data_IF_943644563807
#
_entry.id   IF_943644563807
#
_cell.length_a   1.000
_cell.length_b   1.000
_cell.length_c   1.000
_cell.angle_alpha   90.00
_cell.angle_beta   90.00
_cell.angle_gamma   90.00
#
_symmetry.space_group_name_H-M   'P 1'
#
loop_
_entity.id
_entity.type
_entity.pdbx_description
1 polymer ?
#
# COMPACT_ATOMS: atom_id res chain seq x y z
N UNK A 1 -8.76 -4.58 30.07
CA UNK A 1 -8.48 -5.74 31.09
C UNK A 1 -9.27 -6.60 29.72
N UNK A 2 -10.68 -6.57 29.21
CA UNK A 2 -11.23 -7.37 28.61
C UNK A 2 -10.51 -8.20 27.65
N UNK A 3 -9.83 -7.51 26.82
CA UNK A 3 -8.50 -7.69 25.64
C UNK A 3 -7.59 -9.09 25.86
N UNK A 4 -6.89 -8.78 27.32
CA UNK A 4 -6.19 -9.61 27.86
C UNK A 4 -7.12 -10.75 28.75
N UNK A 5 -7.86 -10.62 28.84
CA UNK A 5 -8.48 -12.02 29.97
C UNK A 5 -9.24 -12.91 28.31
N UNK A 6 -9.27 -12.43 26.96
CA UNK A 6 -9.81 -12.90 26.15
C UNK A 6 -8.55 -13.82 25.61
N UNK A 7 -7.54 -13.08 25.53
CA UNK A 7 -6.13 -13.89 25.18
C UNK A 7 -5.84 -14.83 26.63
N UNK A 8 -5.69 -15.01 27.53
CA UNK A 8 -5.74 -15.67 28.49
C UNK A 8 -6.34 -17.06 28.35
N UNK A 9 -7.71 -16.54 28.18
CA UNK A 9 -8.57 -17.73 27.70
C UNK A 9 -8.49 -18.66 26.64
N UNK A 10 -8.17 -18.24 25.77
CA UNK A 10 -7.44 -18.37 24.47
C UNK A 10 -6.40 -19.07 24.66
N UNK A 11 -5.71 -19.08 25.60
CA UNK A 11 -4.55 -19.50 25.99
C UNK A 11 -4.36 -21.06 26.30
N UNK A 12 -5.86 -21.09 27.20
CA UNK A 12 -6.37 -22.21 27.93
C UNK A 12 -7.24 -23.13 27.17
N UNK A 13 -7.47 -23.24 26.23
CA UNK A 13 -8.10 -23.35 24.86
C UNK A 13 -7.34 -24.12 24.33
N UNK A 14 -6.08 -23.57 23.54
CA UNK A 14 -5.06 -24.01 22.95
C UNK A 14 -4.64 -25.13 23.61
N UNK A 15 -3.91 -24.74 24.99
CA UNK A 15 -3.42 -25.58 26.11
C UNK A 15 -4.02 -26.86 26.01
N UNK A 16 -5.76 -26.79 26.49
CA UNK A 16 -6.30 -28.28 26.38
C UNK A 16 -6.38 -28.76 24.88
N UNK A 17 -6.91 -28.74 24.01
CA UNK A 17 -6.67 -28.88 22.65
C UNK A 17 -4.88 -29.80 22.26
N UNK A 18 -4.16 -29.24 22.41
CA UNK A 18 -2.83 -29.63 22.58
C UNK A 18 -2.35 -30.75 23.43
N UNK A 19 -3.40 -30.61 24.50
CA UNK A 19 -3.29 -32.05 25.58
C UNK A 19 -3.98 -33.06 25.33
N UNK A 20 -5.24 -32.92 24.21
CA UNK A 20 -5.94 -33.93 23.79
C UNK A 20 -5.17 -34.53 22.66
N UNK A 21 -4.38 -34.15 21.98
CA UNK A 21 -3.01 -34.65 20.78
C UNK A 21 -1.93 -35.07 21.14
N UNK A 22 -1.90 -34.83 22.59
CA UNK A 22 -0.91 -35.66 22.77
C UNK A 22 0.86 -34.95 22.67
N UNK A 23 0.05 -33.36 23.19
CA UNK A 23 1.84 -32.14 22.51
C UNK A 23 1.55 -31.34 23.49
N UNK A 24 2.68 -30.54 24.02
CA UNK A 24 2.74 -29.62 24.98
C UNK A 24 3.00 -28.50 24.82
N UNK A 25 3.44 -27.88 23.38
CA UNK A 25 3.44 -26.80 22.86
C UNK A 25 2.83 -26.35 21.25
N UNK A 26 3.07 -25.21 20.72
CA UNK A 26 2.41 -24.99 18.89
C UNK A 26 3.72 -25.61 18.60
N UNK A 27 5.38 -25.40 19.18
CA UNK A 27 5.91 -25.69 17.91
C UNK A 27 6.03 -27.23 17.96
N UNK A 28 5.69 -27.87 18.90
CA UNK A 28 6.12 -29.74 18.86
C UNK A 28 4.91 -29.95 17.85
N UNK A 29 3.56 -29.56 17.23
CA UNK A 29 2.91 -29.69 15.92
C UNK A 29 3.31 -28.80 15.14
N UNK A 30 3.96 -28.32 14.88
CA UNK A 30 4.36 -27.78 13.50
C UNK A 30 5.04 -28.77 12.96
N UNK A 31 4.21 -28.13 11.22
CA UNK A 31 4.73 -29.89 10.46
C UNK A 31 4.85 -30.54 10.70
N UNK A 32 3.39 -31.37 11.60
CA UNK A 32 3.12 -32.65 12.12
C UNK A 32 1.94 -32.87 10.69
N UNK A 33 2.14 -33.20 10.00
CA UNK A 33 0.84 -33.12 8.62
C UNK A 33 0.53 -34.73 9.03
N UNK A 34 0.55 -35.45 9.50
CA UNK A 34 0.15 -36.91 9.89
C UNK A 34 -1.31 -36.40 11.12
N UNK A 35 -1.06 -35.59 11.48
CA UNK A 35 -2.21 -34.65 12.74
C UNK A 35 -3.26 -34.63 11.53
N UNK A 36 -3.12 -34.53 10.42
CA UNK A 36 -4.35 -33.78 9.48
C UNK A 36 -5.00 -34.73 8.46
N UNK A 37 -6.22 -34.60 9.16
CA UNK A 37 -6.77 -35.52 8.09
C UNK A 37 -8.15 -35.24 7.11
N UNK A 38 -7.86 -35.46 5.84
CA UNK A 38 -8.73 -34.84 4.75
C UNK A 38 -9.96 -35.16 5.18
N UNK A 39 -11.40 -34.24 4.77
CA UNK A 39 -12.51 -34.32 4.90
C UNK A 39 -12.48 -34.92 3.65
N UNK A 40 -13.35 -36.47 3.81
CA UNK A 40 -14.18 -36.63 2.86
C UNK A 40 -15.33 -35.96 2.00
N UNK A 41 -15.37 -35.05 1.38
CA UNK A 41 -16.21 -34.49 0.71
C UNK A 41 -16.79 -35.13 -0.46
N UNK A 42 -17.54 -34.85 -0.83
CA UNK A 42 -18.20 -35.52 -2.46
C UNK A 42 -17.25 -34.86 -4.07
N UNK A 43 -17.51 -33.37 -3.51
CA UNK A 43 -16.95 -32.21 -4.44
C UNK A 43 -15.51 -32.02 -4.82
N UNK A 44 -14.66 -32.81 -3.73
CA UNK A 44 -13.06 -32.85 -3.62
C UNK A 44 -12.35 -34.25 -3.37
N UNK A 45 -12.99 -35.47 -3.45
CA UNK A 45 -12.49 -37.02 -3.32
C UNK A 45 -12.21 -37.08 -5.06
N UNK A 46 -11.14 -37.43 -5.31
CA UNK A 46 -10.23 -37.88 -6.70
C UNK A 46 -10.07 -36.71 -7.69
N UNK A 47 -10.28 -35.70 -6.87
CA UNK A 47 -10.29 -34.17 -7.78
C UNK A 47 -9.25 -33.65 -7.68
N UNK A 48 -8.76 -33.44 -5.97
CA UNK A 48 -7.56 -32.69 -5.76
C UNK A 48 -6.25 -33.33 -5.07
N UNK A 49 -5.22 -33.15 -6.15
CA UNK A 49 -4.02 -34.27 -4.70
C UNK A 49 -3.26 -33.41 -4.09
N UNK A 50 -3.74 -34.02 -2.80
CA UNK A 50 -3.16 -32.97 -0.97
C UNK A 50 -2.10 -33.39 -1.01
N UNK A 51 -1.05 -34.68 -1.69
CA UNK A 51 0.04 -35.30 -0.77
C UNK A 51 1.00 -34.27 -0.89
N UNK A 52 1.14 -33.35 -1.76
CA UNK A 52 2.20 -31.94 -1.57
C UNK A 52 2.02 -31.23 -0.35
N UNK A 53 0.82 -31.15 0.20
CA UNK A 53 0.77 -30.70 1.62
C UNK A 53 0.49 -31.53 2.81
N UNK A 54 0.70 -33.43 2.72
CA UNK A 54 0.58 -33.96 3.82
C UNK A 54 1.97 -34.50 3.80
N UNK A 55 2.88 -34.16 2.70
CA UNK A 55 4.19 -34.70 2.81
C UNK A 55 4.80 -34.02 4.28
N UNK A 56 5.07 -34.83 5.09
CA UNK A 56 6.33 -34.19 6.26
C UNK A 56 7.83 -33.83 5.54
N UNK A 57 7.89 -32.31 6.45
CA UNK A 57 9.09 -31.57 5.84
C UNK A 57 10.11 -31.80 7.32
N UNK A 58 10.96 -32.04 7.31
CA UNK A 58 11.79 -31.66 7.91
C UNK A 58 12.19 -29.84 8.82
N UNK A 59 11.61 -29.95 10.09
CA UNK A 59 11.47 -28.46 10.57
C UNK A 59 13.20 -27.80 10.14
N UNK A 60 13.48 -26.59 9.73
CA UNK A 60 14.29 -26.21 9.31
C UNK A 60 14.46 -25.32 10.58
N UNK A 61 15.32 -25.44 11.62
CA UNK A 61 15.73 -24.77 12.41
C UNK A 61 16.27 -23.32 12.28
N UNK A 62 15.53 -22.58 12.27
CA UNK A 62 16.35 -20.81 11.75
C UNK A 62 16.60 -20.51 13.00
N UNK A 63 18.24 -20.32 13.82
CA UNK A 63 18.60 -19.50 14.46
C UNK A 63 18.38 -18.19 15.05
N UNK A 64 18.25 -17.22 13.96
CA UNK A 64 17.86 -15.60 13.92
C UNK A 64 16.70 -15.62 13.39
N UNK A 65 15.70 -14.74 13.28
CA UNK A 65 14.90 -14.22 12.56
C UNK A 65 15.49 -14.17 11.38
N UNK A 66 15.05 -14.53 9.86
CA UNK A 66 15.38 -14.31 8.75
C UNK A 66 14.30 -12.63 8.47
N UNK A 67 15.03 -11.83 8.57
CA UNK A 67 14.11 -10.43 7.44
C UNK A 67 14.39 -9.99 6.39
N UNK A 68 13.43 -9.84 5.67
CA UNK A 68 13.14 -9.74 4.21
C UNK A 68 14.04 -7.98 4.48
N UNK A 69 15.10 -7.67 3.42
CA UNK A 69 15.32 -6.25 3.29
C UNK A 69 14.08 -5.43 2.25
N UNK A 70 13.60 -4.80 3.23
CA UNK A 70 12.75 -3.57 2.75
C UNK A 70 13.32 -2.72 1.49
N UNK A 71 12.95 -3.14 0.59
CA UNK A 71 13.13 -2.25 -0.99
C UNK A 71 12.35 -0.98 -1.13
N UNK A 72 12.38 0.32 -0.97
CA UNK A 72 11.69 1.22 -1.71
C UNK A 72 12.33 1.79 -2.78
N UNK A 73 12.63 1.33 -3.63
CA UNK A 73 13.12 1.55 -5.06
C UNK A 73 11.45 1.73 -5.74
N UNK A 74 11.30 2.96 -6.08
CA UNK A 74 11.71 4.33 -6.66
C UNK A 74 11.73 5.23 -5.11
N UNK A 75 10.87 4.97 -4.09
CA UNK A 75 10.61 5.80 -3.19
C UNK A 75 11.91 6.83 -2.97
N UNK A 76 12.87 5.88 -2.77
CA UNK A 76 14.54 6.43 -2.31
C UNK A 76 14.51 7.61 -3.19
N UNK A 77 14.74 7.10 -4.59
CA UNK A 77 14.85 8.10 -5.29
C UNK A 77 14.48 9.21 -5.76
N UNK A 78 13.24 9.22 -4.99
CA UNK A 78 11.88 10.33 -5.09
C UNK A 78 12.56 11.12 -3.66
N UNK A 79 12.63 10.97 -2.95
CA UNK A 79 12.93 11.70 -1.55
C UNK A 79 14.67 12.38 -1.79
N UNK A 80 15.45 11.69 -2.72
CA UNK A 80 16.93 12.21 -2.80
C UNK A 80 16.66 13.42 -3.93
N UNK A 81 15.98 13.22 -4.77
CA UNK A 81 15.28 14.19 -5.62
C UNK A 81 14.41 15.87 -5.04
N UNK A 82 13.74 15.15 -3.88
CA UNK A 82 12.96 15.97 -3.46
C UNK A 82 13.74 16.98 -2.26
N UNK A 83 15.32 16.12 -1.71
CA UNK A 83 16.02 17.09 -0.92
C UNK A 83 16.77 17.39 -1.89
N UNK A 84 17.34 17.08 -3.01
CA UNK A 84 18.47 17.92 -4.20
C UNK A 84 17.35 19.19 -4.67
N UNK A 85 16.53 18.88 -4.96
CA UNK A 85 15.71 19.92 -5.88
C UNK A 85 15.17 21.14 -4.97
N UNK A 86 14.40 20.53 -4.27
CA UNK A 86 13.46 21.50 -3.65
C UNK A 86 13.97 22.35 -2.44
N UNK A 87 14.38 21.58 -1.39
CA UNK A 87 15.33 21.32 -0.38
C UNK A 87 16.17 22.44 -0.71
N UNK A 88 17.73 21.56 -1.15
CA UNK A 88 18.65 22.28 -1.24
C UNK A 88 18.85 23.22 -2.17
N UNK A 89 18.03 23.35 -3.61
CA UNK A 89 18.33 24.21 -4.39
C UNK A 89 16.74 25.45 -4.46
N UNK A 90 16.22 25.31 -3.38
CA UNK A 90 15.14 26.16 -2.12
C UNK A 90 13.96 26.31 -3.57
N UNK A 91 13.44 25.39 -4.65
CA UNK A 91 12.85 25.60 -5.48
C UNK A 91 11.47 25.52 -5.39
N UNK A 92 10.70 26.19 -5.84
CA UNK A 92 9.20 26.35 -5.12
C UNK A 92 8.61 25.09 -5.46
N UNK A 93 8.68 24.75 -6.28
CA UNK A 93 7.74 23.40 -7.28
C UNK A 93 8.68 22.73 -7.62
N UNK A 94 8.91 21.12 -7.79
CA UNK A 94 9.30 20.10 -8.45
C UNK A 94 8.56 19.15 -9.44
N UNK A 95 8.87 18.68 -10.36
CA UNK A 95 8.77 17.52 -11.31
C UNK A 95 9.56 16.62 -11.55
N UNK A 96 9.13 15.65 -10.57
CA UNK A 96 10.07 14.05 -10.43
C UNK A 96 9.58 13.32 -12.01
N UNK A 97 10.25 12.95 -12.48
CA UNK A 97 9.96 11.67 -13.23
C UNK A 97 10.32 10.77 -13.18
N UNK A 98 9.33 9.73 -12.86
CA UNK A 98 10.01 8.62 -11.88
C UNK A 98 9.94 7.56 -13.10
N UNK A 99 10.28 6.00 -12.68
CA UNK A 99 10.67 5.18 -13.42
C UNK A 99 9.33 4.19 -14.19
N UNK A 100 9.45 3.45 -15.43
CA UNK A 100 8.29 3.05 -15.93
C UNK A 100 8.21 1.71 -14.78
N UNK A 101 7.05 1.51 -13.95
CA UNK A 101 6.74 0.84 -12.85
C UNK A 101 6.22 -0.96 -13.72
N UNK A 102 6.85 -1.85 -12.65
CA UNK A 102 5.95 -3.22 -12.75
C UNK A 102 5.36 -3.10 -11.41
N UNK A 103 4.26 -4.32 -11.24
CA UNK A 103 3.68 -5.04 -10.47
C UNK A 103 4.42 -5.66 -8.74
N UNK A 104 5.88 -5.45 -9.16
CA UNK A 104 7.02 -5.30 -7.88
C UNK A 104 6.56 -4.52 -7.03
N UNK A 105 6.72 -2.92 -7.78
CA UNK A 105 7.22 -1.88 -7.35
C UNK A 105 5.72 -1.73 -6.41
N UNK A 106 5.58 -2.50 -5.47
CA UNK A 106 4.44 -1.94 -4.31
C UNK A 106 4.55 -0.59 -3.89
N UNK A 107 3.52 -0.23 -2.92
CA UNK A 107 3.35 0.97 -2.32
C UNK A 107 4.43 1.87 -2.65
N UNK A 108 4.63 2.21 -3.89
CA UNK A 108 5.31 3.47 -4.63
C UNK A 108 4.61 4.80 -4.05
N UNK A 109 5.54 5.58 -3.49
CA UNK A 109 5.21 6.71 -3.27
C UNK A 109 4.22 7.11 -1.68
N UNK A 110 4.16 5.45 -0.75
CA UNK A 110 4.13 5.99 0.17
C UNK A 110 4.98 5.95 1.27
N UNK A 111 6.47 5.25 0.74
CA UNK A 111 7.85 5.68 2.08
C UNK A 111 8.09 7.13 1.54
N UNK A 112 8.27 7.57 0.21
CA UNK A 112 8.07 8.96 -0.08
C UNK A 112 7.55 9.97 0.87
N UNK A 113 6.03 9.83 0.64
CA UNK A 113 5.12 10.33 1.69
C UNK A 113 5.44 10.64 3.34
N UNK A 114 6.16 9.52 3.83
CA UNK A 114 6.62 9.53 5.20
C UNK A 114 7.64 10.38 5.61
N UNK A 115 8.54 10.21 4.43
CA UNK A 115 10.06 10.67 4.21
C UNK A 115 9.90 12.45 4.37
N UNK A 116 9.10 13.03 3.65
CA UNK A 116 8.38 14.51 3.77
C UNK A 116 8.68 14.62 4.67
N UNK A 117 7.27 14.06 5.54
CA UNK A 117 6.43 14.44 6.52
C UNK A 117 7.50 14.22 7.59
N UNK A 118 8.62 13.30 7.42
CA UNK A 118 9.32 13.27 8.86
C UNK A 118 11.06 14.11 8.31
N UNK A 119 11.09 14.88 6.87
CA UNK A 119 12.11 15.62 7.02
C UNK A 119 11.53 17.15 7.14
N UNK A 120 10.72 17.53 7.05
CA UNK A 120 9.82 18.80 7.27
C UNK A 120 9.54 18.99 8.46
N UNK A 121 9.30 18.14 9.04
CA UNK A 121 8.64 18.41 10.87
C UNK A 121 9.48 17.80 11.91
N UNK A 122 10.82 17.25 11.18
CA UNK A 122 12.05 16.55 12.02
C UNK A 122 13.01 17.17 12.28
N UNK A 123 13.61 16.81 11.05
CA UNK A 123 14.89 16.59 10.26
C UNK A 123 15.54 17.64 10.02
N UNK A 124 14.62 19.18 9.66
CA UNK A 124 15.17 20.24 9.29
C UNK A 124 14.84 20.92 10.69
N UNK A 125 15.82 22.34 11.11
CA UNK A 125 15.23 23.16 11.85
C UNK A 125 13.92 23.73 11.49
N UNK A 126 13.61 24.44 12.53
CA UNK A 126 12.15 24.94 12.35
C UNK A 126 12.61 26.33 11.70
N UNK A 127 13.55 26.86 11.40
CA UNK A 127 14.36 28.42 11.00
C UNK A 127 14.03 27.35 9.04
N UNK A 128 15.25 27.13 9.21
CA UNK A 128 15.40 26.66 7.61
C UNK A 128 14.17 25.81 6.80
N UNK A 129 13.46 25.13 7.60
CA UNK A 129 11.98 24.65 6.87
C UNK A 129 11.01 25.90 6.86
N UNK A 130 10.83 26.81 7.61
CA UNK A 130 10.14 28.15 7.68
C UNK A 130 10.18 29.30 6.26
N UNK A 131 11.77 29.33 6.22
CA UNK A 131 12.44 29.71 5.38
C UNK A 131 11.99 29.44 3.62
N UNK A 132 11.56 28.00 3.55
CA UNK A 132 11.10 27.41 2.23
C UNK A 132 9.93 28.15 1.81
N UNK A 133 9.43 28.54 0.52
CA UNK A 133 8.47 29.33 0.08
C UNK A 133 7.09 28.77 0.22
N UNK A 134 7.36 27.07 -0.21
CA UNK A 134 6.54 26.02 -0.28
C UNK A 134 6.12 25.42 0.97
N UNK A 135 6.64 25.46 2.11
CA UNK A 135 6.32 25.07 3.54
C UNK A 135 5.79 25.99 4.49
N UNK A 136 4.48 25.80 4.90
CA UNK A 136 3.37 25.88 5.75
C UNK A 136 3.36 25.79 7.05
N UNK A 137 3.29 26.44 7.96
CA UNK A 137 3.12 26.14 9.26
C UNK A 137 1.46 26.25 9.45
N UNK A 138 0.94 25.04 10.22
CA UNK A 138 -0.36 24.53 10.58
C UNK A 138 -0.88 25.53 11.91
N UNK A 139 -2.09 25.71 12.60
CA UNK A 139 -2.47 25.91 13.68
C UNK A 139 -1.83 25.55 14.68
N UNK A 140 -1.46 24.08 14.72
CA UNK A 140 -0.99 23.24 15.90
C UNK A 140 0.44 23.27 15.30
N UNK A 141 1.61 23.93 14.94
CA UNK A 141 2.79 23.80 14.59
C UNK A 141 2.93 22.95 13.73
N UNK A 142 2.53 21.75 13.18
CA UNK A 142 2.80 20.95 11.96
C UNK A 142 3.11 21.73 10.81
N UNK A 143 4.17 21.54 10.36
CA UNK A 143 5.16 21.87 8.73
C UNK A 143 4.32 21.36 7.40
N UNK A 144 3.67 21.38 6.72
CA UNK A 144 2.81 20.85 5.59
C UNK A 144 3.49 21.79 4.18
N UNK A 145 4.03 20.96 3.32
CA UNK A 145 3.71 21.44 1.68
C UNK A 145 2.84 22.10 1.41
N UNK A 146 2.93 23.07 0.20
CA UNK A 146 1.65 24.31 0.21
C UNK A 146 1.49 22.77 -1.17
N UNK A 147 0.16 23.41 -1.70
CA UNK A 147 -0.43 22.86 -2.46
C UNK A 147 0.28 22.37 -3.96
N UNK A 148 -0.10 21.00 -4.32
CA UNK A 148 0.38 21.03 -6.14
C UNK A 148 2.07 21.33 -6.24
N UNK A 149 3.36 21.04 -5.12
CA UNK A 149 4.32 21.45 -5.04
C UNK A 149 5.18 20.64 -5.62
N UNK A 150 4.89 19.29 -4.93
CA UNK A 150 5.84 17.98 -5.65
C UNK A 150 5.10 17.77 -6.19
N UNK A 151 5.40 16.74 -8.06
CA UNK A 151 4.62 16.60 -8.73
C UNK A 151 5.24 14.90 -8.87
N UNK A 152 4.97 13.85 -9.14
CA UNK A 152 5.92 12.61 -9.23
C UNK A 152 5.30 11.42 -10.53
N UNK A 153 5.74 11.63 -11.41
CA UNK A 153 5.12 10.75 -12.84
C UNK A 153 5.72 9.21 -12.86
N UNK A 154 4.90 8.76 -13.52
CA UNK A 154 5.15 7.18 -13.53
C UNK A 154 4.16 6.18 -14.43
N UNK A 155 4.28 5.39 -14.85
CA UNK A 155 3.87 4.90 -16.11
C UNK A 155 3.75 3.34 -16.09
N UNK A 156 3.37 2.15 -16.62
CA UNK A 156 2.75 1.31 -16.96
C UNK A 156 1.91 0.67 -15.62
N UNK A 157 2.55 -0.59 -14.99
CA UNK A 157 1.49 -1.04 -14.03
C UNK A 157 2.21 -0.96 -12.72
N UNK A 158 1.57 0.03 -11.87
CA UNK A 158 2.09 -0.33 -10.13
C UNK A 158 1.36 -1.41 -9.60
N UNK A 159 2.48 -1.72 -8.76
CA UNK A 159 1.44 -3.20 -7.43
C UNK A 159 0.87 -2.13 -6.36
N UNK A 160 0.00 -3.33 -5.53
CA UNK A 160 -0.08 -2.60 -4.60
C UNK A 160 -0.01 -1.75 -3.71
N UNK A 161 -0.99 -0.92 -3.47
CA UNK A 161 -0.78 0.88 -2.41
C UNK A 161 -0.14 1.90 -3.26
N UNK A 162 0.06 2.11 -4.46
CA UNK A 162 0.35 2.77 -5.43
C UNK A 162 -0.43 4.14 -4.70
N UNK A 163 0.69 5.66 -4.50
CA UNK A 163 0.22 6.48 -3.77
C UNK A 163 -0.64 6.86 -2.05
N UNK A 164 0.00 4.83 -1.23
CA UNK A 164 -0.36 5.24 0.00
C UNK A 164 0.05 6.57 0.99
N UNK A 165 -0.95 6.90 1.82
CA UNK A 165 -0.17 7.94 2.82
C UNK A 165 0.11 9.21 2.27
N UNK A 166 -0.39 9.49 0.99
CA UNK A 166 0.33 10.27 0.21
C UNK A 166 -0.55 11.58 0.86
N UNK A 167 0.01 12.58 1.38
CA UNK A 167 -0.22 13.75 2.18
C UNK A 167 -0.23 14.92 1.17
N UNK A 168 -0.50 15.90 1.89
CA UNK A 168 -0.75 17.59 1.45
C UNK A 168 0.53 18.04 0.38
N UNK A 169 0.45 18.87 -0.68
CA UNK A 169 1.72 19.35 -1.31
C UNK A 169 1.92 18.45 -2.27
N UNK A 170 1.69 17.24 -2.11
CA UNK A 170 2.46 15.90 -3.21
C UNK A 170 1.30 15.47 -4.29
N UNK A 171 1.76 15.64 -5.24
CA UNK A 171 0.60 14.86 -6.32
C UNK A 171 1.44 13.80 -7.49
N UNK A 172 0.33 13.00 -7.29
CA UNK A 172 1.39 11.21 -8.02
C UNK A 172 0.82 11.34 -9.37
N UNK A 173 0.90 11.48 -10.34
CA UNK A 173 0.37 10.72 -11.59
C UNK A 173 0.93 9.49 -12.92
N UNK A 174 0.15 8.42 -12.52
CA UNK A 174 0.47 7.74 -12.87
C UNK A 174 -0.02 7.42 -14.46
N UNK A 175 0.58 6.77 -15.38
CA UNK A 175 0.23 6.82 -16.98
C UNK A 175 0.02 5.40 -17.19
N UNK A 176 -0.89 4.26 -16.73
CA UNK A 176 -1.12 2.74 -16.91
C UNK A 176 -2.19 2.64 -15.48
N UNK A 177 -2.09 1.40 -15.18
CA UNK A 177 -2.87 0.36 -14.25
C UNK A 177 -2.21 0.24 -12.86
N UNK A 178 -2.96 0.44 -11.87
CA UNK A 178 -2.38 0.27 -10.57
C UNK A 178 -3.15 -0.82 -10.11
N UNK A 179 -2.47 -1.87 -9.13
CA UNK A 179 -3.33 -2.84 -8.43
C UNK A 179 -3.65 -2.39 -7.33
N UNK A 180 -4.54 -3.32 -6.43
CA UNK A 180 -5.27 -2.80 -5.22
C UNK A 180 -4.84 -1.92 -4.16
N UNK A 181 -5.73 -1.17 -3.78
CA UNK A 181 -5.13 0.20 -2.56
C UNK A 181 -4.87 1.33 -2.99
N UNK A 182 -4.87 1.98 -3.79
CA UNK A 182 -4.53 3.20 -4.49
C UNK A 182 -5.22 4.22 -3.56
N UNK A 183 -4.12 4.90 -2.90
CA UNK A 183 -4.53 6.17 -1.88
C UNK A 183 -5.12 5.41 -0.98
N UNK A 184 -4.82 4.38 -0.24
CA UNK A 184 -4.64 3.73 1.28
C UNK A 184 -4.17 4.67 1.60
N UNK A 185 -5.26 4.92 2.84
CA UNK A 185 -5.12 6.26 4.18
C UNK A 185 -3.90 7.35 3.26
N UNK A 186 -4.53 8.13 2.23
CA UNK A 186 -4.57 9.06 1.92
C UNK A 186 -5.36 10.17 3.16
N UNK A 187 -4.10 11.25 3.20
CA UNK A 187 -4.35 12.19 3.99
C UNK A 187 -4.78 13.73 3.42
N UNK A 188 -3.92 14.09 1.97
CA UNK A 188 -3.62 15.14 1.51
C UNK A 188 -3.54 14.65 -0.34
N UNK A 189 -2.81 15.52 -0.63
CA UNK A 189 -2.63 15.61 -1.80
C UNK A 189 -3.48 15.09 -3.10
N UNK A 190 -2.74 14.65 -3.87
CA UNK A 190 -3.59 14.22 -5.15
C UNK A 190 -2.99 13.32 -6.20
N UNK A 191 -3.89 11.76 -6.36
CA UNK A 191 -3.64 11.28 -7.39
C UNK A 191 -4.39 10.91 -8.54
N UNK A 192 -3.71 11.07 -9.53
CA UNK A 192 -4.18 10.96 -10.77
C UNK A 192 -3.65 9.79 -11.70
N UNK A 193 -4.28 8.95 -11.77
CA UNK A 193 -4.38 7.62 -12.63
C UNK A 193 -4.99 7.57 -14.26
N UNK A 194 -4.20 7.77 -14.87
CA UNK A 194 -4.35 8.04 -16.96
C UNK A 194 -4.40 7.06 -17.48
N UNK A 195 -5.26 6.65 -18.29
CA UNK A 195 -5.39 5.56 -19.43
C UNK A 195 -4.28 5.81 -20.05
N UNK A 196 -3.68 4.60 -20.43
CA UNK A 196 -2.40 4.75 -21.72
C UNK A 196 -2.85 4.96 -22.55
N UNK A 197 -3.89 4.99 -23.20
CA UNK A 197 -3.79 5.59 -24.68
C UNK A 197 -3.88 4.32 -25.90
N UNK A 198 -4.05 3.12 -25.30
CA UNK A 198 -4.14 1.86 -26.29
C UNK A 198 -5.01 1.81 -26.94
N UNK A 199 -5.95 3.04 -26.32
CA UNK A 199 -7.73 3.06 -26.95
C UNK A 199 -7.87 4.21 -27.83
N UNK A 200 -6.74 5.03 -28.61
CA UNK A 200 -6.69 6.01 -29.49
C UNK A 200 -6.76 5.07 -30.67
N UNK A 201 -7.15 3.65 -31.41
CA UNK A 201 -7.53 2.85 -32.45
C UNK A 201 -8.92 3.30 -32.69
N UNK A 202 -9.67 3.18 -32.01
CA UNK A 202 -11.05 2.59 -31.84
C UNK A 202 -11.83 4.00 -30.92
N UNK A 203 -12.42 5.02 -31.95
CA UNK A 203 -13.20 5.94 -31.68
C UNK A 203 -14.38 6.42 -30.58
N UNK A 204 -14.95 5.31 -30.30
CA UNK A 204 -15.90 5.30 -29.41
C UNK A 204 -15.97 4.52 -28.14
N UNK A 205 -15.22 5.38 -26.59
CA UNK A 205 -16.23 4.95 -25.62
C UNK A 205 -14.94 3.96 -24.98
N UNK A 206 -14.24 3.73 -25.41
CA UNK A 206 -13.49 2.13 -24.22
C UNK A 206 -12.63 3.08 -23.22
N UNK A 207 -12.38 3.77 -22.88
CA UNK A 207 -11.85 4.07 -21.79
C UNK A 207 -12.77 4.27 -19.99
N UNK A 208 -13.90 4.54 -20.81
CA UNK A 208 -14.65 4.09 -19.03
C UNK A 208 -14.92 2.43 -19.25
N UNK A 209 -14.18 1.69 -20.11
CA UNK A 209 -14.73 0.04 -19.89
C UNK A 209 -13.22 -0.41 -19.13
N UNK A 210 -12.01 0.36 -19.00
CA UNK A 210 -11.08 0.16 -18.65
C UNK A 210 -10.75 -0.44 -17.27
N UNK A 211 -10.71 -1.36 -16.41
CA UNK A 211 -10.11 -0.96 -14.80
C UNK A 211 -8.61 -0.83 -14.83
N UNK A 212 -8.99 0.58 -14.29
CA UNK A 212 -7.19 1.23 -14.23
C UNK A 212 -7.02 0.70 -12.44
N UNK A 213 -7.46 0.78 -11.65
CA UNK A 213 -7.57 0.34 -10.15
C UNK A 213 -7.85 -0.55 -9.62
N UNK A 214 -6.94 -1.00 -8.84
CA UNK A 214 -8.08 -2.65 -9.03
C UNK A 214 -8.92 -2.23 -7.05
N UNK A 215 -8.78 -3.32 -6.57
CA UNK A 215 -9.67 -2.93 -5.04
C UNK A 215 -9.56 -2.20 -3.96
N UNK A 216 -10.19 -1.82 -3.33
CA UNK A 216 -10.24 -0.92 -2.30
C UNK A 216 -9.51 0.17 -2.15
N UNK A 217 -9.57 0.86 -3.54
CA UNK A 217 -8.90 2.35 -3.83
C UNK A 217 -9.65 3.30 -2.72
N UNK A 218 -8.68 4.00 -2.14
CA UNK A 218 -9.02 4.88 -1.18
C UNK A 218 -9.44 4.84 0.61
N UNK A 219 -8.65 3.06 0.76
CA UNK A 219 -9.14 2.67 2.04
C UNK A 219 -8.65 3.31 2.75
N UNK A 220 -9.44 3.68 3.83
CA UNK A 220 -9.36 4.68 5.30
C UNK A 220 -8.72 5.86 4.57
N UNK A 221 -9.01 6.74 3.64
CA UNK A 221 -8.80 7.89 2.89
C UNK A 221 -9.37 9.43 3.93
N UNK A 222 -8.40 9.88 4.90
CA UNK A 222 -8.99 11.46 5.66
C UNK A 222 -8.82 12.42 4.43
N UNK A 223 -8.52 12.25 3.76
CA UNK A 223 -7.97 13.81 2.12
C UNK A 223 -7.30 13.14 1.28
N UNK A 224 -8.02 14.75 0.47
CA UNK A 224 -7.02 14.24 -0.64
C UNK A 224 -8.03 14.17 -2.13
N UNK A 225 -7.27 14.15 -3.26
CA UNK A 225 -7.81 13.72 -4.35
C UNK A 225 -7.52 12.70 -5.10
N UNK A 226 -8.67 11.89 -5.85
CA UNK A 226 -8.26 10.64 -6.64
C UNK A 226 -8.87 10.71 -7.87
N UNK A 227 -8.30 11.08 -9.08
CA UNK A 227 -8.95 11.19 -10.37
C UNK A 227 -8.69 10.04 -10.90
N UNK A 228 -9.65 9.20 -11.69
CA UNK A 228 -9.30 8.51 -12.69
C UNK A 228 -10.18 8.21 -13.63
N UNK A 229 -9.10 7.61 -15.19
CA UNK A 229 -9.49 7.99 -16.37
C UNK A 229 -9.60 6.67 -16.91
N UNK A 230 -10.74 6.13 -16.05
CA UNK A 230 -11.23 4.53 -16.25
C UNK A 230 -12.05 4.28 -15.10
N UNK A 231 -12.04 2.71 -15.12
CA UNK A 231 -13.01 2.22 -13.65
C UNK A 231 -11.92 1.33 -12.33
N UNK A 232 -12.68 1.60 -11.15
CA UNK A 232 -12.40 1.10 -10.12
C UNK A 232 -12.95 -0.33 -10.01
N UNK A 233 -11.98 -1.01 -8.91
CA UNK A 233 -12.26 -2.24 -8.94
C UNK A 233 -13.62 -2.22 -7.82
N UNK A 234 -13.37 -3.32 -7.32
CA UNK A 234 -14.61 -3.64 -5.70
C UNK A 234 -14.16 -2.81 -4.59
N UNK A 235 -15.01 -2.17 -3.73
CA UNK A 235 -14.78 -1.56 -2.52
C UNK A 235 -14.30 -0.70 -2.36
N UNK A 236 -14.50 0.04 -3.75
CA UNK A 236 -13.40 1.35 -3.66
C UNK A 236 -14.22 2.15 -2.95
N UNK A 237 -13.54 3.64 -2.34
CA UNK A 237 -13.96 4.01 -1.10
C UNK A 237 -14.13 3.84 0.41
N UNK A 238 -13.96 2.19 0.36
CA UNK A 238 -14.50 1.85 1.80
C UNK A 238 -13.86 2.43 3.01
N UNK A 239 -14.32 3.18 4.03
CA UNK A 239 -13.86 3.54 5.27
C UNK A 239 -13.49 5.14 5.15
N UNK A 240 -13.36 5.54 3.14
CA UNK A 240 -13.26 6.94 2.94
C UNK A 240 -13.75 7.82 4.06
N UNK A 241 -13.23 8.93 4.73
CA UNK A 241 -13.89 10.29 5.40
C UNK A 241 -13.98 11.23 5.06
N UNK A 242 -12.89 11.63 4.23
CA UNK A 242 -13.01 13.00 3.72
C UNK A 242 -11.96 13.15 2.39
N UNK A 243 -11.63 11.90 1.51
CA UNK A 243 -11.27 12.12 0.25
C UNK A 243 -12.22 12.33 -1.13
N UNK A 244 -11.68 13.26 -1.77
CA UNK A 244 -12.90 13.38 -3.24
C UNK A 244 -12.12 12.30 -4.17
N UNK A 245 -13.24 11.55 -4.85
CA UNK A 245 -12.72 10.92 -6.14
C UNK A 245 -13.76 11.06 -7.20
N UNK A 246 -12.88 11.53 -8.11
CA UNK A 246 -13.65 11.10 -9.65
C UNK A 246 -13.39 10.17 -10.14
N UNK A 247 -14.21 9.04 -10.24
CA UNK A 247 -14.04 7.64 -11.33
C UNK A 247 -15.13 7.61 -12.56
N UNK A 248 -15.17 6.61 -13.56
CA UNK A 248 -15.72 6.92 -14.33
C UNK A 248 -16.64 5.39 -13.98
N UNK A 249 -16.59 4.75 -13.33
CA UNK A 249 -16.75 3.72 -12.48
C UNK A 249 -16.29 2.83 -11.93
N UNK A 250 -16.79 1.99 -10.55
CA UNK A 250 -16.46 1.25 -9.85
C UNK A 250 -17.43 -0.06 -10.02
N UNK A 251 -16.88 -0.88 -8.91
CA UNK A 251 -17.29 -2.67 -8.96
C UNK A 251 -18.31 -2.47 -7.35
N UNK A 252 -18.58 -3.42 -6.95
CA UNK A 252 -19.49 -3.46 -5.69
C UNK A 252 -19.26 -3.38 -4.57
#
# INVERSE_FOLDING_TARGET
RALAQYFINLGHEVREILASIGYTSLKEVRGKTHLLNLINHESMVGQLDMSAFLREVDVIKVKKPVYLEANFDPDDDFIAEFEREFIKKNKKDIVIEGPVLDNNNKTTGGQFSVDIERMINYQLDAENALSHPSILELNNGRKVLAKDVVTVKTSNSAGQSFGAFTNTGVTMIHTGTCNDGVGKAQTGGKIIVKNPGFAKQDSKNRSKENVLVGNFALFGAMGGELFVEGQGGDRFGVRNSGAVAVVEGVGD
#
